data_IF_151250524382
#
_entry.id   IF_151250524382
#
_cell.length_a   1.000
_cell.length_b   1.000
_cell.length_c   1.000
_cell.angle_alpha   90.00
_cell.angle_beta   90.00
_cell.angle_gamma   90.00
#
_symmetry.space_group_name_H-M   'P 1'
#
loop_
_entity.id
_entity.type
_entity.pdbx_description
1 polymer ?
#
# COMPACT_ATOMS: atom_id res chain seq x y z
N UNK A 1 1.51 -9.02 -3.08
CA UNK A 1 1.14 -7.60 -2.15
C UNK A 1 2.33 -6.57 -2.64
N UNK A 2 1.77 -5.42 -2.92
CA UNK A 2 2.96 -3.99 -3.41
C UNK A 2 3.28 -3.38 -2.35
N UNK A 3 2.31 -3.56 -1.33
CA UNK A 3 3.46 -2.77 0.20
C UNK A 3 4.02 -3.44 0.64
N UNK A 4 5.21 -3.01 1.26
CA UNK A 4 5.99 -3.41 2.21
C UNK A 4 6.58 -2.21 3.03
N UNK A 5 7.40 -2.88 4.09
CA UNK A 5 6.97 -2.49 5.19
C UNK A 5 9.32 -2.14 5.71
N UNK A 6 9.86 -1.50 6.27
CA UNK A 6 10.93 -1.43 6.72
C UNK A 6 11.32 -0.30 7.94
N UNK A 7 11.85 -1.58 9.04
CA UNK A 7 12.07 -1.08 10.42
C UNK A 7 10.60 -1.80 11.12
N UNK A 8 10.62 -1.98 12.25
CA UNK A 8 9.09 -2.66 13.26
C UNK A 8 9.20 -2.08 14.57
N UNK A 9 7.19 -1.57 14.55
CA UNK A 9 6.38 -0.72 15.29
C UNK A 9 7.28 -1.65 16.71
N UNK A 10 7.15 -0.70 18.00
CA UNK A 10 7.04 0.29 17.74
C UNK A 10 8.22 1.67 17.60
N UNK A 11 8.04 2.62 16.78
CA UNK A 11 8.86 3.05 15.86
C UNK A 11 8.64 3.80 14.59
N UNK A 12 9.90 4.33 14.03
CA UNK A 12 9.57 4.81 12.48
C UNK A 12 9.60 3.83 11.61
N UNK A 13 8.21 3.54 10.60
CA UNK A 13 8.68 2.37 10.24
C UNK A 13 8.13 3.49 8.19
N UNK A 14 9.29 2.83 7.22
CA UNK A 14 9.30 3.40 5.95
C UNK A 14 8.27 2.63 5.15
N UNK A 15 7.05 2.62 4.14
CA UNK A 15 6.40 2.07 3.50
C UNK A 15 6.58 2.16 2.19
N UNK A 16 7.02 1.41 1.45
CA UNK A 16 6.70 1.25 0.23
C UNK A 16 5.55 0.87 -0.76
N UNK A 17 4.94 1.61 -1.85
CA UNK A 17 3.69 0.93 -2.69
C UNK A 17 4.32 0.95 -3.88
N UNK A 18 3.69 0.09 -4.78
CA UNK A 18 3.76 0.01 -5.90
C UNK A 18 2.63 -0.31 -6.47
N UNK A 19 1.85 0.28 -7.83
CA UNK A 19 0.96 0.31 -8.72
C UNK A 19 0.47 -1.54 -8.28
N UNK A 20 -0.23 -1.90 -8.72
CA UNK A 20 -0.67 -3.29 -8.59
C UNK A 20 -1.15 -3.53 -10.15
N UNK A 21 -1.97 -2.19 -11.05
CA UNK A 21 -2.22 -2.31 -12.07
C UNK A 21 -1.48 -2.75 -13.33
N UNK A 22 -1.37 -3.77 -13.72
CA UNK A 22 -0.58 -4.19 -15.12
C UNK A 22 -0.11 -3.16 -15.77
N UNK A 23 1.47 -3.10 -16.06
CA UNK A 23 1.91 -1.69 -16.71
C UNK A 23 2.17 -0.66 -16.09
N UNK A 24 1.60 -0.55 -15.09
CA UNK A 24 1.60 0.77 -14.12
C UNK A 24 3.03 0.67 -13.87
N UNK A 25 3.87 1.68 -13.40
CA UNK A 25 5.29 1.88 -12.38
C UNK A 25 4.82 2.82 -11.42
N UNK A 26 3.64 3.46 -11.16
CA UNK A 26 3.89 4.58 -10.20
C UNK A 26 4.24 3.79 -8.90
N UNK A 27 4.45 4.41 -8.22
CA UNK A 27 4.94 4.08 -7.04
C UNK A 27 5.28 5.48 -5.90
N UNK A 28 5.14 4.88 -4.53
CA UNK A 28 5.19 5.76 -3.35
C UNK A 28 6.34 5.13 -2.48
N UNK A 29 6.81 6.00 -1.73
CA UNK A 29 7.26 5.80 -0.32
C UNK A 29 6.58 7.27 0.49
N UNK A 30 6.97 6.47 1.98
CA UNK A 30 7.08 7.80 3.04
C UNK A 30 7.05 6.78 4.61
N UNK A 31 7.46 7.74 5.36
CA UNK A 31 7.64 7.17 6.52
C UNK A 31 6.69 7.55 7.62
N UNK A 32 6.35 6.75 8.50
CA UNK A 32 5.05 7.35 9.56
C UNK A 32 5.58 6.27 11.08
N UNK A 33 5.38 7.09 11.96
CA UNK A 33 5.90 6.21 13.05
C UNK A 33 4.94 5.43 14.07
N UNK A 34 5.05 4.75 13.86
CA UNK A 34 3.66 3.63 14.80
C UNK A 34 3.79 3.85 16.14
N UNK A 35 3.02 4.19 16.93
CA UNK A 35 3.40 4.19 18.31
C UNK A 35 3.13 2.80 18.72
N UNK A 36 1.93 1.82 18.79
CA UNK A 36 1.70 0.78 19.13
C UNK A 36 2.33 -0.41 18.69
N UNK A 37 3.13 -1.31 19.58
CA UNK A 37 3.27 -2.51 19.22
C UNK A 37 2.05 -3.15 18.14
N UNK A 38 2.82 -4.37 17.64
CA UNK A 38 2.07 -5.61 16.77
C UNK A 38 1.17 -6.45 18.11
N UNK A 39 0.16 -6.61 17.32
CA UNK A 39 -0.25 -8.02 18.26
C UNK A 39 0.88 -9.02 18.82
N UNK A 40 0.95 -9.93 19.88
CA UNK A 40 1.48 -10.83 20.16
C UNK A 40 1.39 -12.24 18.54
N UNK A 41 2.22 -12.46 18.07
CA UNK A 41 1.90 -13.42 16.95
C UNK A 41 1.24 -15.03 17.51
N UNK A 42 1.28 -15.27 18.44
CA UNK A 42 1.23 -16.74 18.83
C UNK A 42 -0.83 -16.40 19.11
N UNK A 43 -0.85 -15.04 19.73
CA UNK A 43 -2.59 -14.67 20.10
C UNK A 43 -3.36 -14.50 18.76
N UNK A 44 -2.47 -13.44 17.91
CA UNK A 44 -2.86 -13.02 16.44
C UNK A 44 -1.99 -13.25 15.47
N UNK A 45 -1.44 -14.39 14.57
CA UNK A 45 -1.01 -14.25 13.72
C UNK A 45 -1.09 -13.10 12.59
N UNK A 46 -2.43 -12.82 11.89
CA UNK A 46 -2.82 -12.13 11.43
C UNK A 46 -2.70 -10.61 11.40
N UNK A 47 -3.09 -10.62 12.58
CA UNK A 47 -2.87 -8.96 13.01
C UNK A 47 -1.82 -8.74 13.58
N UNK A 48 -0.47 -9.36 13.69
CA UNK A 48 0.46 -9.18 13.81
C UNK A 48 0.99 -8.92 12.56
N UNK A 49 1.13 -9.05 11.25
CA UNK A 49 1.95 -9.12 10.13
C UNK A 49 0.73 -8.18 9.27
N UNK A 50 -0.07 -7.64 9.77
CA UNK A 50 -0.99 -6.92 8.85
C UNK A 50 -0.93 -5.51 10.02
N UNK A 51 -0.70 -5.21 11.01
CA UNK A 51 -0.61 -4.30 11.75
C UNK A 51 -0.28 -3.12 11.07
N UNK A 52 1.06 -2.75 10.51
CA UNK A 52 1.73 -1.91 10.16
C UNK A 52 0.77 -1.30 8.74
N UNK A 53 0.17 -1.94 8.30
CA UNK A 53 -0.41 -1.69 7.06
C UNK A 53 -1.96 -1.39 6.96
N UNK A 54 -2.81 -1.81 8.49
CA UNK A 54 -4.25 -1.14 9.46
C UNK A 54 -4.04 0.02 9.49
N UNK A 55 -2.82 0.16 10.17
CA UNK A 55 -2.53 1.78 10.54
C UNK A 55 -2.30 2.61 9.57
N UNK A 56 -1.84 2.52 8.67
CA UNK A 56 -0.90 3.40 7.11
C UNK A 56 -2.24 3.23 6.56
N UNK A 57 -3.28 2.50 6.38
CA UNK A 57 -4.25 2.82 5.76
C UNK A 57 -5.22 4.16 5.29
N UNK A 58 -5.56 5.03 6.12
CA UNK A 58 -5.86 6.00 6.22
C UNK A 58 -5.04 6.81 5.01
N UNK A 59 -3.59 6.91 6.04
CA UNK A 59 -2.81 7.56 5.24
C UNK A 59 -2.65 7.19 3.36
N UNK A 60 -2.76 6.19 3.18
CA UNK A 60 -2.67 5.52 1.83
C UNK A 60 -3.89 6.19 1.09
N UNK A 61 -4.96 6.24 1.63
CA UNK A 61 -6.07 6.61 0.77
C UNK A 61 -5.59 8.17 0.55
N UNK A 62 -5.35 8.91 1.47
CA UNK A 62 -5.08 11.15 1.64
C UNK A 62 -4.06 10.81 0.46
N UNK A 63 -3.00 9.89 0.47
CA UNK A 63 -2.05 10.25 -0.78
C UNK A 63 -2.92 9.81 -2.17
N UNK A 64 -4.07 9.65 -2.09
CA UNK A 64 -5.05 8.89 -3.48
C UNK A 64 -4.90 7.71 -3.92
N UNK A 65 -4.19 7.06 -3.24
CA UNK A 65 -4.42 5.52 -3.17
C UNK A 65 -5.37 4.62 -3.43
N UNK A 66 -5.49 3.54 -3.74
CA UNK A 66 -6.86 2.76 -3.59
C UNK A 66 -6.55 1.22 -3.31
N UNK A 67 -7.01 0.59 -2.30
CA UNK A 67 -6.95 -0.97 -2.39
C UNK A 67 -8.06 -1.31 -3.09
N UNK A 68 -7.99 -2.08 -4.07
CA UNK A 68 -8.77 -2.89 -4.80
C UNK A 68 -9.40 -4.38 -4.53
N UNK A 69 -10.00 -4.67 -3.45
CA UNK A 69 -10.45 -6.39 -3.76
C UNK A 69 -9.87 -7.04 -4.58
N UNK A 70 -8.92 -7.96 -4.16
CA UNK A 70 -8.63 -9.42 -5.37
C UNK A 70 -7.63 -8.40 -6.12
N UNK A 71 -7.26 -7.30 -6.28
CA UNK A 71 -6.26 -6.40 -7.73
C UNK A 71 -5.33 -5.95 -6.70
N UNK A 72 -5.15 -4.92 -5.38
CA UNK A 72 -4.45 -4.97 -4.84
C UNK A 72 -4.70 -2.92 -4.62
N UNK A 73 -2.65 -2.37 -4.46
CA UNK A 73 -3.13 -1.14 -4.38
C UNK A 73 -2.72 -0.33 -5.90
N UNK A 74 -3.97 0.56 -6.08
CA UNK A 74 -4.09 1.32 -7.19
C UNK A 74 -4.03 2.76 -7.11
N UNK A 75 -2.49 3.27 -8.12
CA UNK A 75 -2.07 4.51 -7.83
C UNK A 75 -3.51 5.66 -8.09
N UNK A 76 -3.55 6.67 -7.75
CA UNK A 76 -4.36 7.90 -7.63
C UNK A 76 -4.84 7.68 -9.62
N UNK A 77 -3.73 7.57 -10.63
CA UNK A 77 -3.79 7.60 -12.05
C UNK A 77 -4.86 6.37 -12.40
N UNK A 78 -4.55 5.09 -12.00
CA UNK A 78 -5.31 3.80 -11.96
C UNK A 78 -6.51 3.84 -11.72
N UNK A 79 -6.44 4.37 -10.32
CA UNK A 79 -7.82 4.86 -9.27
C UNK A 79 -8.63 5.33 -9.75
N UNK A 80 -8.53 6.44 -10.83
CA UNK A 80 -9.14 7.35 -11.07
C UNK A 80 -10.61 6.37 -12.20
N UNK A 81 -11.49 6.90 -12.25
CA UNK A 81 -12.31 6.65 -12.98
C UNK A 81 -12.70 7.78 -14.55
N UNK A 82 -12.00 6.67 -15.69
CA UNK A 82 -12.00 7.45 -16.72
C UNK A 82 -11.08 7.44 -18.09
N UNK A 83 -9.80 6.98 -16.67
CA UNK A 83 -8.40 7.05 -17.40
C UNK A 83 -8.26 5.39 -18.14
N UNK A 84 -8.79 5.15 -19.61
CA UNK A 84 -8.50 4.47 -20.55
C UNK A 84 -6.87 4.03 -20.45
N UNK A 85 -6.24 3.10 -19.88
CA UNK A 85 -4.74 3.01 -20.64
C UNK A 85 -4.80 3.47 -22.07
N UNK A 86 -4.16 4.45 -22.22
CA UNK A 86 -3.77 4.75 -23.95
C UNK A 86 -3.32 3.48 -24.09
N UNK A 87 -3.60 2.57 -24.59
CA UNK A 87 -2.70 1.04 -25.42
C UNK A 87 -1.79 1.60 -26.40
N UNK A 88 -0.50 1.27 -25.83
CA UNK A 88 0.70 2.04 -26.78
C UNK A 88 0.23 0.51 -28.24
N UNK A 89 -0.62 1.44 -29.24
CA UNK A 89 -0.19 0.92 -30.56
C UNK A 89 0.88 1.62 -31.21
N UNK A 90 1.84 0.41 -31.07
CA UNK A 90 2.93 -0.05 -31.63
C UNK A 90 2.88 -0.36 -33.51
N UNK A 91 2.76 0.57 -34.16
CA UNK A 91 2.44 -0.01 -35.97
C UNK A 91 3.79 -1.10 -35.76
#
# INVERSE_FOLDING_TARGET
MSLTTDGEPPGPVRFRLLCDRRGCRARAVFDMVIADPPPDIESDLFGHFLHSATIASPHIEELGWKYVQQEGYWCPACAAPGRRPRGVTSS
#
